data_IF_894596724768
#
_entry.id   IF_894596724768
#
_cell.length_a   1.000
_cell.length_b   1.000
_cell.length_c   1.000
_cell.angle_alpha   90.00
_cell.angle_beta   90.00
_cell.angle_gamma   90.00
#
_symmetry.space_group_name_H-M   'P 1'
#
loop_
_entity.id
_entity.type
_entity.pdbx_description
1 polymer ?
#
# COMPACT_ATOMS: atom_id res chain seq x y z
N UNK A 1 16.84 10.21 19.88
CA UNK A 1 16.33 10.94 18.44
C UNK A 1 15.19 11.78 18.79
N UNK A 2 14.89 12.75 18.30
CA UNK A 2 13.32 13.41 18.80
C UNK A 2 12.90 12.77 17.45
N UNK A 3 11.53 12.34 17.83
CA UNK A 3 10.35 11.67 17.62
C UNK A 3 9.97 12.27 16.43
N UNK A 4 9.94 11.95 14.94
CA UNK A 4 8.88 12.61 14.03
C UNK A 4 7.52 13.39 14.79
N UNK A 5 6.89 14.41 14.03
CA UNK A 5 5.91 14.89 14.56
C UNK A 5 5.05 14.49 13.94
N UNK A 6 4.66 12.84 13.65
CA UNK A 6 3.83 12.06 13.17
C UNK A 6 2.03 12.74 13.72
N UNK A 7 1.99 13.76 14.30
CA UNK A 7 0.70 14.54 14.54
C UNK A 7 -0.13 15.59 13.88
N UNK A 8 1.09 16.38 13.70
CA UNK A 8 1.48 17.86 12.90
C UNK A 8 0.15 17.53 11.76
N UNK A 9 0.10 16.95 10.72
CA UNK A 9 -1.09 16.25 9.85
C UNK A 9 -1.95 16.49 10.09
N UNK A 10 -2.67 16.20 11.17
CA UNK A 10 -3.88 16.03 12.07
C UNK A 10 -4.72 17.38 11.53
N UNK A 11 -4.11 18.05 12.11
CA UNK A 11 -4.58 19.82 12.09
C UNK A 11 -4.93 20.12 10.95
N UNK A 12 -4.11 20.29 10.27
CA UNK A 12 -4.47 20.47 8.23
C UNK A 12 -5.52 19.64 7.86
N UNK A 13 -5.63 19.02 7.88
CA UNK A 13 -7.10 17.79 7.49
C UNK A 13 -7.31 18.62 7.99
N UNK A 14 -8.01 18.80 9.56
CA UNK A 14 -9.21 19.03 10.20
C UNK A 14 -9.80 20.59 9.64
N UNK A 15 -8.31 21.37 9.48
CA UNK A 15 -9.42 22.57 8.86
C UNK A 15 -9.70 22.70 7.09
N UNK A 16 -8.97 22.15 6.56
CA UNK A 16 -9.89 21.10 4.97
C UNK A 16 -11.24 21.06 5.28
N UNK A 17 -11.48 20.21 6.11
CA UNK A 17 -12.81 19.77 6.96
C UNK A 17 -13.67 20.73 6.68
N UNK A 18 -13.31 21.92 7.73
CA UNK A 18 -13.96 23.25 8.62
C UNK A 18 -14.00 23.86 7.66
N UNK A 19 -13.07 23.84 6.60
CA UNK A 19 -13.16 24.59 5.11
C UNK A 19 -14.33 24.60 4.15
N UNK A 20 -14.55 23.39 3.74
CA UNK A 20 -14.95 22.89 3.26
C UNK A 20 -16.96 22.65 3.41
N UNK A 21 -17.10 22.57 4.75
CA UNK A 21 -18.36 22.76 5.52
C UNK A 21 -18.64 24.35 5.42
N UNK A 22 -17.58 24.82 4.94
CA UNK A 22 -18.02 26.18 5.70
C UNK A 22 -18.93 26.39 7.52
N UNK A 23 -17.70 25.64 8.18
CA UNK A 23 -17.93 25.61 9.81
C UNK A 23 -16.22 26.51 9.99
N UNK A 24 -15.97 26.38 11.51
CA UNK A 24 -15.12 26.81 11.72
C UNK A 24 -15.24 26.48 13.49
N UNK A 25 -15.79 25.21 14.40
CA UNK A 25 -15.68 24.47 14.80
C UNK A 25 -16.11 23.04 14.92
N UNK A 26 -16.13 21.97 15.34
CA UNK A 26 -16.59 20.46 15.68
C UNK A 26 -17.99 20.80 15.87
N UNK A 27 -18.12 21.53 16.53
CA UNK A 27 -19.45 21.76 16.97
C UNK A 27 -20.36 22.40 16.03
N UNK A 28 -20.21 22.94 15.00
CA UNK A 28 -20.57 23.73 13.91
C UNK A 28 -20.78 22.12 12.77
N UNK A 29 -19.79 21.53 12.27
CA UNK A 29 -19.66 20.56 12.10
C UNK A 29 -21.22 19.19 12.33
N UNK A 30 -20.89 18.89 13.56
CA UNK A 30 -21.87 18.13 14.44
C UNK A 30 -23.38 18.90 14.13
N UNK A 31 -23.48 20.00 13.73
CA UNK A 31 -24.76 20.52 13.83
C UNK A 31 -25.03 20.87 12.25
N UNK A 32 -24.44 20.89 11.02
CA UNK A 32 -24.87 20.74 10.05
C UNK A 32 -25.53 19.60 9.18
N UNK A 33 -26.09 19.95 8.37
CA UNK A 33 -27.12 18.67 8.07
C UNK A 33 -26.33 18.02 7.45
N UNK A 34 -26.78 16.55 6.67
CA UNK A 34 -26.15 15.93 5.80
C UNK A 34 -25.78 16.10 4.77
N UNK A 35 -26.68 16.84 3.81
CA UNK A 35 -26.46 17.54 2.38
C UNK A 35 -25.12 18.25 2.71
N UNK A 36 -25.03 19.12 3.64
CA UNK A 36 -23.29 19.87 3.66
C UNK A 36 -22.39 18.98 3.85
N UNK A 37 -22.56 18.09 4.72
CA UNK A 37 -21.03 17.48 5.27
C UNK A 37 -21.06 15.93 3.64
N UNK A 38 -22.16 15.97 2.54
CA UNK A 38 -21.83 15.11 1.94
C UNK A 38 -21.66 15.99 0.96
N UNK A 39 -22.10 17.06 0.67
CA UNK A 39 -21.15 18.33 -0.81
C UNK A 39 -19.45 18.39 -0.02
N UNK A 40 -19.67 18.81 1.26
CA UNK A 40 -17.71 18.67 1.73
C UNK A 40 -16.86 17.88 1.45
N UNK A 41 -17.65 16.28 1.63
CA UNK A 41 -17.09 15.13 1.29
C UNK A 41 -17.30 14.90 -0.08
N UNK A 42 -17.41 15.75 -0.94
CA UNK A 42 -17.12 14.93 -2.54
C UNK A 42 -16.67 16.04 -3.02
N UNK A 43 -16.28 17.19 -2.61
CA UNK A 43 -15.32 18.19 -2.81
C UNK A 43 -14.15 17.77 -2.16
N UNK A 44 -14.01 17.51 -1.72
CA UNK A 44 -12.87 16.88 -0.75
C UNK A 44 -12.08 15.86 -1.53
N UNK A 45 -13.22 14.66 -1.32
CA UNK A 45 -12.60 13.54 -2.15
C UNK A 45 -12.09 13.65 -3.71
N UNK A 46 -12.98 14.74 -4.97
CA UNK A 46 -12.90 14.35 -5.75
C UNK A 46 -12.51 15.88 -6.86
N UNK A 47 -12.40 16.84 -5.87
CA UNK A 47 -12.58 18.17 -6.56
C UNK A 47 -10.92 18.85 -6.37
N UNK A 48 -10.22 18.42 -4.98
CA UNK A 48 -8.75 18.97 -4.43
C UNK A 48 -7.96 17.87 -4.93
N UNK A 49 -7.05 18.11 -4.91
CA UNK A 49 -5.82 17.22 -5.69
C UNK A 49 -5.00 16.67 -4.11
N UNK A 50 -4.56 15.56 -4.14
CA UNK A 50 -3.73 14.74 -3.02
C UNK A 50 -2.49 15.54 -2.08
N UNK A 51 -2.74 16.04 -0.72
CA UNK A 51 -1.81 16.75 -0.27
C UNK A 51 -0.42 16.14 0.09
N UNK A 52 1.14 16.56 0.32
CA UNK A 52 2.35 16.01 0.91
C UNK A 52 1.91 15.34 2.09
N UNK A 53 2.22 13.90 2.59
CA UNK A 53 2.51 13.75 3.89
C UNK A 53 1.23 12.55 4.42
N UNK A 54 0.48 12.58 3.43
CA UNK A 54 -0.14 11.04 4.03
C UNK A 54 -1.76 11.38 4.59
N UNK A 55 -1.86 12.83 4.93
CA UNK A 55 -3.14 13.26 5.67
C UNK A 55 -4.13 13.50 4.71
N UNK A 56 -4.91 12.92 4.14
CA UNK A 56 -5.33 12.87 2.91
C UNK A 56 -6.40 13.30 2.34
N UNK A 57 -6.69 13.86 1.05
CA UNK A 57 -8.01 14.02 0.36
C UNK A 57 -7.79 13.77 -0.82
N UNK A 58 -9.13 14.05 -2.49
CA UNK A 58 -8.55 12.72 -3.58
C UNK A 58 -7.64 13.55 -4.45
N UNK A 59 -7.41 12.90 -5.72
CA UNK A 59 -8.07 12.37 -6.63
C UNK A 59 -7.88 10.41 -6.18
N UNK A 60 -7.27 10.01 -4.91
CA UNK A 60 -6.78 9.25 -4.62
C UNK A 60 -7.39 8.55 -3.08
N UNK A 61 -6.99 7.98 -2.16
CA UNK A 61 -7.32 7.30 -1.24
C UNK A 61 -8.17 8.08 -0.08
N UNK A 62 -8.42 9.72 -0.59
CA UNK A 62 -9.62 9.95 0.33
C UNK A 62 -9.55 10.28 1.81
N UNK A 63 -10.11 10.22 2.75
CA UNK A 63 -10.06 9.55 4.58
C UNK A 63 -9.28 8.39 4.71
N UNK A 64 -8.20 8.59 4.84
CA UNK A 64 -7.37 7.75 5.59
C UNK A 64 -7.25 7.39 7.03
N UNK A 65 -6.69 6.25 7.84
CA UNK A 65 -6.11 6.41 8.64
C UNK A 65 -4.61 7.23 9.01
N UNK A 66 -4.67 7.55 10.36
CA UNK A 66 -3.42 8.43 10.34
C UNK A 66 -2.74 8.17 11.40
N UNK A 67 -1.46 8.33 11.96
CA UNK A 67 -0.59 8.29 13.54
C UNK A 67 -1.52 9.35 13.99
N UNK A 68 -1.92 9.09 14.93
CA UNK A 68 -2.65 9.52 16.46
C UNK A 68 -2.05 9.57 17.67
N UNK A 69 -0.99 9.10 17.69
CA UNK A 69 -0.20 9.33 18.91
C UNK A 69 -0.50 8.63 20.06
N UNK A 70 -1.74 7.56 19.62
CA UNK A 70 -2.33 6.70 20.94
C UNK A 70 -2.77 5.33 20.30
N UNK A 71 -3.41 5.36 18.91
CA UNK A 71 -3.64 3.84 17.94
C UNK A 71 -2.85 3.66 17.27
N UNK A 72 -2.27 4.74 16.36
CA UNK A 72 -1.32 4.58 15.24
C UNK A 72 -0.19 5.89 16.16
N UNK A 73 0.82 4.81 16.44
CA UNK A 73 1.79 5.92 17.26
C UNK A 73 2.78 6.39 15.99
N UNK A 74 3.37 5.55 15.27
CA UNK A 74 4.05 6.64 14.00
C UNK A 74 3.54 5.62 12.61
N UNK A 75 4.14 5.66 11.63
CA UNK A 75 4.00 5.19 10.54
C UNK A 75 4.48 3.56 10.57
N UNK A 76 2.86 2.48 10.53
CA UNK A 76 3.27 1.58 10.30
C UNK A 76 4.29 0.42 9.95
N UNK A 77 4.41 1.11 8.82
CA UNK A 77 6.12 0.17 8.68
C UNK A 77 7.52 0.60 9.32
N UNK A 78 7.26 1.51 9.86
CA UNK A 78 7.96 1.60 10.96
C UNK A 78 8.20 1.15 12.17
N UNK A 79 6.50 0.98 12.40
CA UNK A 79 6.39 0.29 13.80
C UNK A 79 6.43 -1.20 13.26
N UNK A 80 6.48 -1.43 12.35
CA UNK A 80 6.61 -3.53 12.30
C UNK A 80 8.24 -3.32 12.04
N UNK A 81 8.83 -2.83 11.86
CA UNK A 81 10.45 -2.79 11.65
C UNK A 81 11.02 -3.21 12.45
N UNK A 82 10.44 -2.61 13.99
CA UNK A 82 10.93 -2.70 15.61
C UNK A 82 10.42 -3.85 15.62
N UNK A 83 12.12 -4.91 16.32
CA UNK A 83 12.39 -6.04 16.63
C UNK A 83 11.62 -6.46 17.77
N UNK A 84 11.18 -5.30 18.54
CA UNK A 84 9.96 -5.56 19.52
C UNK A 84 8.83 -6.03 19.38
N UNK A 85 8.43 -6.73 19.45
CA UNK A 85 7.28 -7.74 19.47
C UNK A 85 5.90 -6.46 19.91
N UNK A 86 6.30 -5.45 20.62
CA UNK A 86 4.92 -4.51 21.03
C UNK A 86 4.58 -3.96 20.79
N UNK A 87 4.50 -3.81 19.39
CA UNK A 87 3.40 -3.60 18.41
C UNK A 87 2.67 -4.33 17.46
N UNK A 88 3.06 -5.56 17.75
CA UNK A 88 2.75 -6.95 16.99
C UNK A 88 1.41 -7.28 17.64
N UNK A 89 0.57 -7.80 17.05
CA UNK A 89 -0.66 -8.73 18.15
C UNK A 89 -0.69 -10.14 17.61
N UNK A 90 -1.07 -10.96 18.84
CA UNK A 90 -0.74 -12.33 18.71
C UNK A 90 -1.60 -13.25 17.84
N UNK A 91 -1.40 -13.40 16.43
CA UNK A 91 -1.74 -13.78 15.18
C UNK A 91 -1.30 -15.57 15.01
N UNK A 92 -1.93 -16.32 15.31
CA UNK A 92 -2.25 -17.78 14.41
C UNK A 92 -1.94 -18.30 13.07
N UNK A 93 -1.92 -17.47 11.87
CA UNK A 93 -1.39 -17.36 10.70
C UNK A 93 -1.86 -15.80 10.05
N UNK A 94 -1.27 -15.59 9.09
CA UNK A 94 -1.45 -14.28 8.71
C UNK A 94 -1.30 -14.60 7.17
N UNK A 95 -2.02 -14.23 6.09
CA UNK A 95 -2.31 -14.15 4.55
C UNK A 95 -1.75 -12.99 3.95
N UNK A 96 -1.03 -12.12 3.38
CA UNK A 96 -0.40 -10.97 2.90
C UNK A 96 -0.39 -10.77 1.55
N UNK A 97 -0.33 -9.97 0.70
CA UNK A 97 -0.38 -9.88 -0.81
C UNK A 97 -0.43 -8.90 -1.25
N UNK A 98 -0.07 -8.22 -2.52
CA UNK A 98 -0.27 -7.44 -3.58
C UNK A 98 0.37 -7.75 -5.26
N UNK A 99 -0.52 -7.10 -5.89
CA UNK A 99 -0.20 -7.49 -7.47
C UNK A 99 1.02 -6.60 -8.13
N UNK A 100 1.40 -7.03 -9.09
CA UNK A 100 2.36 -7.16 -9.76
C UNK A 100 2.81 -5.65 -10.10
N UNK A 101 1.43 -5.25 -10.33
CA UNK A 101 1.42 -3.66 -10.98
C UNK A 101 -0.34 -3.21 -10.20
N UNK A 102 0.23 -2.87 -9.08
CA UNK A 102 -0.89 -2.25 -8.24
C UNK A 102 -1.05 -0.94 -8.71
N UNK A 103 0.23 0.00 -8.99
CA UNK A 103 0.35 1.27 -8.77
C UNK A 103 -0.37 1.73 -10.25
N UNK A 104 -0.46 0.64 -11.06
CA UNK A 104 -0.65 1.17 -12.70
C UNK A 104 -2.06 1.78 -12.01
N UNK A 105 -2.54 2.78 -13.23
CA UNK A 105 -3.89 3.60 -12.89
C UNK A 105 -4.04 4.00 -12.15
N UNK A 106 -3.38 4.44 -10.56
CA UNK A 106 -4.16 4.27 -9.60
C UNK A 106 -3.70 5.86 -9.19
N UNK A 107 -2.23 6.47 -9.73
CA UNK A 107 -1.91 7.64 -9.74
C UNK A 107 -1.83 8.57 -11.00
N UNK A 108 -1.62 9.32 -10.47
CA UNK A 108 -0.65 10.57 -11.65
C UNK A 108 0.38 10.48 -12.21
N UNK A 109 0.25 9.79 -13.64
CA UNK A 109 1.41 9.51 -14.24
C UNK A 109 1.82 10.65 -15.46
N UNK A 110 1.28 11.35 -15.83
CA UNK A 110 1.51 12.89 -16.80
C UNK A 110 2.66 13.61 -16.43
N UNK A 111 3.32 13.49 -17.63
CA UNK A 111 4.14 14.50 -17.59
C UNK A 111 5.84 13.58 -17.06
N UNK A 112 6.08 12.05 -16.71
CA UNK A 112 7.17 10.93 -16.21
C UNK A 112 8.16 11.29 -17.36
N UNK A 113 9.57 11.82 -17.22
CA UNK A 113 9.59 11.55 -15.95
C UNK A 113 9.93 12.87 -14.78
N UNK A 114 9.36 14.00 -15.69
CA UNK A 114 9.54 15.44 -15.11
C UNK A 114 8.79 15.92 -13.81
N UNK A 115 7.48 14.93 -13.77
CA UNK A 115 6.50 15.50 -12.40
C UNK A 115 6.89 13.94 -11.44
N UNK A 116 8.27 13.31 -11.56
CA UNK A 116 8.41 12.41 -10.66
C UNK A 116 8.39 12.84 -9.10
N UNK A 117 9.42 14.20 -9.13
CA UNK A 117 9.64 14.80 -7.81
C UNK A 117 8.40 15.16 -7.05
N UNK A 118 7.24 15.52 -7.84
CA UNK A 118 5.86 16.00 -7.09
C UNK A 118 5.17 14.58 -6.27
N UNK A 119 5.42 13.23 -7.16
CA UNK A 119 4.95 12.06 -6.35
C UNK A 119 6.21 11.42 -5.50
N UNK A 120 6.99 11.82 -5.16
CA UNK A 120 8.11 11.59 -3.73
C UNK A 120 7.74 12.47 -3.10
N UNK A 121 7.41 13.60 -3.70
CA UNK A 121 7.31 14.82 -2.25
C UNK A 121 5.71 14.37 -1.75
N UNK A 122 4.73 13.65 -2.42
CA UNK A 122 3.58 12.71 -1.55
C UNK A 122 3.83 12.00 -0.27
N UNK A 123 4.87 11.35 -0.48
CA UNK A 123 5.36 10.72 1.02
C UNK A 123 6.88 11.48 0.89
N UNK A 124 7.51 11.99 0.87
CA UNK A 124 8.88 12.56 1.69
C UNK A 124 9.18 13.84 1.41
N UNK A 125 8.23 14.60 2.30
CA UNK A 125 7.52 16.16 2.06
C UNK A 125 8.60 16.98 1.90
N UNK A 126 9.95 16.20 2.42
CA UNK A 126 11.35 17.88 2.28
C UNK A 126 11.93 17.05 1.64
N UNK A 127 12.17 15.89 0.85
CA UNK A 127 12.79 15.06 0.22
C UNK A 127 13.45 16.36 -0.77
N UNK A 128 15.05 16.33 -0.96
CA UNK A 128 16.13 16.77 -1.68
C UNK A 128 15.61 16.34 -3.00
N UNK A 129 16.36 17.39 -3.96
CA UNK A 129 16.89 16.63 -5.51
C UNK A 129 17.37 15.22 -5.58
N UNK A 130 18.54 15.41 -4.17
CA UNK A 130 19.22 14.29 -4.73
C UNK A 130 18.81 13.14 -4.05
N UNK A 131 17.91 13.12 -3.04
CA UNK A 131 16.98 12.25 -2.29
C UNK A 131 15.84 11.38 -3.22
N UNK A 132 15.65 12.52 -4.29
CA UNK A 132 14.44 12.30 -5.42
C UNK A 132 14.74 11.57 -6.30
N UNK A 133 16.22 11.97 -7.05
CA UNK A 133 17.24 11.16 -7.96
C UNK A 133 17.16 9.54 -7.23
N UNK A 134 17.79 10.02 -6.18
CA UNK A 134 18.02 8.10 -5.39
C UNK A 134 16.72 7.47 -5.47
N UNK A 135 16.09 8.00 -5.01
CA UNK A 135 14.60 7.16 -5.60
C UNK A 135 14.28 6.72 -6.66
N UNK A 136 14.64 7.58 -7.45
CA UNK A 136 14.39 7.16 -9.04
C UNK A 136 15.13 6.46 -9.40
N UNK A 137 16.55 6.48 -9.53
CA UNK A 137 17.22 5.22 -9.75
C UNK A 137 16.70 3.90 -8.93
N UNK A 138 16.01 3.51 -8.40
CA UNK A 138 15.52 2.23 -7.34
C UNK A 138 14.02 1.68 -8.63
N UNK A 139 13.80 2.80 -10.10
CA UNK A 139 12.88 2.51 -10.76
C UNK A 139 13.42 2.19 -11.85
N UNK A 140 13.79 1.92 -12.56
CA UNK A 140 14.10 2.08 -14.19
C UNK A 140 12.89 1.35 -15.20
N UNK A 141 12.87 2.50 -16.00
CA UNK A 141 11.80 2.74 -17.16
C UNK A 141 12.43 2.65 -18.33
N UNK A 142 11.82 2.60 -19.42
CA UNK A 142 11.95 2.09 -20.75
C UNK A 142 11.99 3.87 -21.28
N UNK A 143 12.18 4.58 -22.15
CA UNK A 143 12.23 5.98 -22.80
C UNK A 143 10.65 5.81 -23.10
N UNK A 144 10.70 4.91 -24.09
CA UNK A 144 9.03 4.68 -24.80
C UNK A 144 7.71 4.14 -23.79
N UNK A 145 8.21 4.86 -22.76
CA UNK A 145 7.08 4.28 -21.22
C UNK A 145 7.39 4.80 -19.82
N UNK A 146 7.42 6.27 -20.32
CA UNK A 146 8.03 6.90 -18.78
C UNK A 146 6.92 6.43 -17.96
N UNK A 147 5.96 6.94 -18.10
CA UNK A 147 4.71 6.12 -16.87
C UNK A 147 4.71 4.80 -16.13
N UNK A 148 5.81 4.12 -16.53
CA UNK A 148 6.22 3.01 -15.62
C UNK A 148 6.52 3.25 -14.29
N UNK A 149 7.55 4.39 -14.44
CA UNK A 149 8.25 5.14 -13.27
C UNK A 149 7.29 5.40 -12.26
N UNK A 150 6.54 6.08 -12.32
CA UNK A 150 5.20 6.41 -11.67
C UNK A 150 4.54 4.65 -10.74
N UNK A 151 4.54 4.03 -12.21
CA UNK A 151 3.68 2.63 -11.60
C UNK A 151 4.03 1.75 -10.63
N UNK A 152 5.28 1.47 -11.10
CA UNK A 152 6.57 1.33 -10.01
C UNK A 152 6.70 2.08 -8.79
N UNK A 153 6.94 3.05 -8.88
CA UNK A 153 7.29 3.70 -7.98
C UNK A 153 5.67 3.41 -6.38
N UNK A 154 4.95 3.98 -7.21
CA UNK A 154 3.01 3.45 -6.51
C UNK A 154 3.54 1.90 -5.99
N UNK A 155 3.36 0.94 -6.62
CA UNK A 155 3.28 0.00 -6.73
C UNK A 155 4.38 -0.69 -5.36
N UNK A 156 5.42 0.29 -5.32
CA UNK A 156 6.29 -0.39 -4.30
C UNK A 156 5.90 0.56 -3.21
N UNK A 157 5.81 1.71 -2.53
CA UNK A 157 5.78 2.85 -1.69
C UNK A 157 4.52 2.26 -0.83
N UNK A 158 3.55 2.23 -1.94
CA UNK A 158 1.80 2.24 -1.41
C UNK A 158 1.45 0.71 -0.98
N UNK A 159 1.97 -0.29 -1.31
CA UNK A 159 1.21 -1.96 -1.66
C UNK A 159 2.37 -2.59 -1.22
N UNK A 160 3.48 -2.79 -2.01
CA UNK A 160 3.89 -3.92 -1.77
C UNK A 160 4.78 -4.34 -1.08
N UNK A 161 5.84 -3.08 -0.56
CA UNK A 161 6.83 -2.73 0.82
C UNK A 161 6.13 -2.92 2.20
N UNK A 162 4.52 -2.23 2.21
CA UNK A 162 3.62 -2.36 2.69
C UNK A 162 3.80 -3.68 3.41
N UNK A 163 2.82 -4.68 2.39
CA UNK A 163 2.68 -6.37 2.23
C UNK A 163 3.84 -6.95 2.88
N UNK A 164 5.45 -6.48 2.48
CA UNK A 164 6.63 -7.56 2.73
C UNK A 164 6.90 -7.22 4.17
N UNK A 165 6.71 -5.70 4.28
CA UNK A 165 7.13 -5.65 5.87
C UNK A 165 6.09 -5.92 7.02
N UNK A 166 4.40 -6.24 6.72
CA UNK A 166 3.66 -6.80 7.00
C UNK A 166 4.46 -8.95 7.31
N UNK A 167 4.95 -8.94 5.94
CA UNK A 167 5.18 -10.41 5.80
C UNK A 167 6.85 -11.09 6.93
N UNK A 168 7.39 -10.01 6.36
CA UNK A 168 8.26 -9.91 7.58
C UNK A 168 8.36 -9.81 9.20
N UNK A 169 7.29 -8.80 9.55
CA UNK A 169 7.24 -8.79 10.81
C UNK A 169 6.47 -10.21 11.85
N UNK A 170 6.30 -11.01 10.83
CA UNK A 170 5.47 -12.41 11.37
C UNK A 170 6.03 -13.52 10.32
N UNK A 171 7.38 -13.45 10.27
CA UNK A 171 7.86 -14.03 8.87
C UNK A 171 7.97 -15.87 9.45
N UNK A 172 7.38 -16.52 11.11
CA UNK A 172 7.09 -17.93 10.93
C UNK A 172 5.24 -18.40 10.61
N UNK A 173 5.26 -17.38 10.65
CA UNK A 173 3.29 -17.50 10.22
C UNK A 173 2.68 -16.85 8.85
N UNK A 174 3.70 -15.52 8.30
CA UNK A 174 2.57 -15.38 6.97
C UNK A 174 3.05 -16.17 6.06
N UNK A 175 2.20 -16.24 5.16
CA UNK A 175 2.15 -16.67 3.84
C UNK A 175 2.16 -15.04 2.66
N UNK A 176 2.89 -14.66 1.80
CA UNK A 176 2.88 -13.97 0.87
C UNK A 176 2.69 -14.57 -0.38
N UNK A 177 1.84 -13.59 -1.06
CA UNK A 177 2.10 -13.99 -2.46
C UNK A 177 1.64 -12.45 -3.25
N UNK A 178 1.94 -12.64 -4.52
CA UNK A 178 2.30 -11.55 -5.48
C UNK A 178 1.10 -11.85 -6.88
N UNK A 179 0.23 -11.65 -7.00
CA UNK A 179 -0.48 -11.59 -8.27
C UNK A 179 -0.16 -10.80 -9.60
N UNK A 180 0.65 -11.87 -10.12
CA UNK A 180 1.15 -11.76 -11.52
C UNK A 180 0.53 -12.25 -12.52
N UNK A 181 -0.53 -12.09 -12.89
CA UNK A 181 -1.59 -12.26 -13.94
C UNK A 181 -1.76 -11.05 -14.55
N UNK A 182 -1.36 -10.39 -16.11
CA UNK A 182 -1.69 -9.37 -16.44
C UNK A 182 -3.36 -9.23 -17.07
N UNK A 183 -3.88 -7.92 -16.16
CA UNK A 183 -2.76 -6.87 -16.35
C UNK A 183 -2.33 -6.62 -15.10
N UNK A 184 -2.53 -7.37 -13.75
CA UNK A 184 -2.48 -7.40 -12.53
C UNK A 184 -2.65 -6.08 -11.58
N UNK A 185 -3.60 -5.46 -11.93
CA UNK A 185 -3.75 -4.29 -10.90
C UNK A 185 -4.59 -4.08 -10.02
N UNK A 186 -4.50 -3.06 -9.38
CA UNK A 186 -5.17 -3.58 -7.75
C UNK A 186 -6.20 -4.17 -7.96
N UNK A 187 -6.66 -4.84 -6.72
CA UNK A 187 -7.46 -5.48 -6.39
C UNK A 187 -8.36 -6.73 -7.50
N UNK A 188 -7.12 -6.76 -8.59
CA UNK A 188 -7.66 -8.15 -9.58
C UNK A 188 -7.62 -9.30 -8.62
N UNK A 189 -7.05 -9.77 -7.76
CA UNK A 189 -7.18 -10.60 -7.00
C UNK A 189 -8.49 -11.26 -6.46
N UNK A 190 -9.50 -9.94 -6.47
CA UNK A 190 -10.82 -10.31 -5.56
C UNK A 190 -11.33 -11.44 -6.62
N UNK A 191 -11.57 -10.95 -7.57
CA UNK A 191 -12.08 -12.28 -9.00
C UNK A 191 -11.98 -13.46 -9.12
N UNK A 192 -10.64 -13.98 -8.41
CA UNK A 192 -10.25 -15.02 -8.21
C UNK A 192 -10.71 -15.35 -6.82
N UNK A 193 -10.33 -15.04 -5.59
CA UNK A 193 -10.52 -15.06 -4.28
C UNK A 193 -12.29 -15.65 -4.24
N UNK A 194 -12.94 -14.30 -4.62
CA UNK A 194 -14.57 -14.62 -4.78
C UNK A 194 -15.20 -15.02 -6.03
N UNK A 195 -14.09 -15.82 -6.87
CA UNK A 195 -15.18 -16.79 -8.25
C UNK A 195 -16.25 -17.49 -7.70
N UNK A 196 -17.30 -16.84 -8.79
CA UNK A 196 -19.00 -17.30 -8.84
C UNK A 196 -18.81 -17.92 -10.27
N UNK A 197 -18.21 -17.46 -11.20
CA UNK A 197 -18.67 -17.60 -12.56
C UNK A 197 -17.84 -16.41 -13.01
N UNK A 198 -17.75 -16.82 -15.13
CA UNK A 198 -16.97 -16.10 -15.71
C UNK A 198 -17.84 -14.93 -16.12
N UNK A 199 -19.04 -14.42 -15.85
CA UNK A 199 -20.07 -13.42 -15.90
C UNK A 199 -20.29 -12.29 -14.88
N UNK A 200 -19.98 -13.15 -13.50
CA UNK A 200 -20.13 -12.21 -12.32
C UNK A 200 -18.50 -12.00 -12.18
N UNK A 201 -17.46 -12.85 -12.28
CA UNK A 201 -16.37 -12.76 -11.72
C UNK A 201 -15.38 -12.94 -12.76
N UNK A 202 -15.53 -12.31 -13.46
CA UNK A 202 -14.28 -12.82 -15.09
C UNK A 202 -13.05 -13.00 -14.77
N UNK A 203 -12.11 -14.04 -14.87
CA UNK A 203 -11.05 -14.27 -15.12
C UNK A 203 -10.27 -14.99 -15.68
N UNK A 204 -9.27 -14.77 -16.21
CA UNK A 204 -8.36 -15.18 -17.02
C UNK A 204 -7.38 -16.75 -17.02
N UNK A 205 -7.82 -17.33 -16.14
CA UNK A 205 -7.50 -18.56 -15.71
C UNK A 205 -8.21 -19.42 -14.43
N UNK A 206 -9.46 -19.46 -14.94
CA UNK A 206 -10.17 -20.72 -14.47
C UNK A 206 -9.68 -22.42 -13.62
N UNK A 207 -8.58 -22.78 -14.12
CA UNK A 207 -7.80 -23.59 -13.17
C UNK A 207 -7.30 -22.56 -11.88
N UNK A 208 -6.82 -21.76 -11.84
CA UNK A 208 -5.72 -21.10 -10.71
C UNK A 208 -7.18 -20.58 -9.71
N UNK A 209 -8.42 -20.16 -9.77
CA UNK A 209 -9.23 -19.97 -9.18
C UNK A 209 -9.23 -21.20 -8.08
N UNK A 210 -9.28 -22.35 -8.60
CA UNK A 210 -10.15 -23.23 -8.09
C UNK A 210 -8.69 -23.40 -7.27
N UNK A 211 -7.27 -23.49 -7.28
CA UNK A 211 -6.16 -23.39 -6.39
C UNK A 211 -5.95 -22.20 -5.23
N UNK A 212 -6.30 -20.97 -5.52
CA UNK A 212 -6.26 -19.65 -4.60
C UNK A 212 -8.02 -20.62 -3.60
N UNK A 213 -8.70 -20.25 -4.00
CA UNK A 213 -10.50 -20.85 -3.38
C UNK A 213 -10.06 -22.09 -2.19
N UNK A 214 -9.36 -23.37 -2.59
CA UNK A 214 -9.21 -23.70 -2.15
C UNK A 214 -7.91 -23.74 -0.89
N UNK A 215 -6.89 -23.09 -1.54
CA UNK A 215 -6.08 -22.48 -0.39
C UNK A 215 -6.48 -21.85 1.02
N UNK A 216 -7.57 -20.56 0.34
CA UNK A 216 -7.85 -19.46 1.43
C UNK A 216 -9.27 -20.26 2.08
N UNK A 217 -9.66 -21.53 1.48
CA UNK A 217 -10.77 -22.35 2.38
C UNK A 217 -9.96 -22.86 3.63
N UNK A 218 -8.62 -23.56 3.68
CA UNK A 218 -7.79 -23.91 4.53
C UNK A 218 -7.58 -23.26 5.17
N UNK A 219 -6.97 -22.07 4.93
CA UNK A 219 -6.73 -20.99 5.59
C UNK A 219 -7.28 -20.47 6.52
N UNK A 220 -8.84 -20.33 5.86
CA UNK A 220 -9.33 -19.81 6.87
C UNK A 220 -9.90 -20.90 8.04
N UNK A 221 -10.21 -21.85 7.64
CA UNK A 221 -10.47 -23.43 8.11
C UNK A 221 -9.87 -23.14 9.33
N UNK A 222 -8.27 -22.67 9.48
CA UNK A 222 -7.38 -23.36 10.83
C UNK A 222 -6.79 -24.36 10.70
N UNK A 223 -7.14 -25.81 8.97
CA UNK A 223 -6.19 -26.52 8.88
C UNK A 223 -5.28 -26.11 8.66
N UNK A 224 -3.83 -26.68 9.17
CA UNK A 224 -2.69 -26.46 8.10
C UNK A 224 -2.69 -26.18 6.72
N UNK A 225 -3.29 -24.85 6.30
CA UNK A 225 -2.76 -24.25 4.69
C UNK A 225 -1.01 -24.77 4.20
N UNK A 226 -0.40 -25.36 5.18
CA UNK A 226 0.71 -26.18 4.58
C UNK A 226 0.77 -27.60 3.85
N UNK A 227 -0.28 -26.84 2.82
CA UNK A 227 0.12 -27.46 1.36
C UNK A 227 1.60 -26.66 1.39
N UNK A 228 2.80 -27.27 1.89
CA UNK A 228 3.88 -26.42 2.44
C UNK A 228 4.56 -25.93 0.55
N UNK A 229 4.69 -26.37 -0.08
CA UNK A 229 5.40 -25.81 -1.51
C UNK A 229 4.87 -25.19 -2.16
N UNK A 230 3.44 -25.04 -2.36
CA UNK A 230 2.86 -23.87 -2.92
C UNK A 230 2.02 -22.64 -2.32
N UNK A 231 2.05 -22.42 -1.06
CA UNK A 231 2.40 -21.54 -0.22
C UNK A 231 3.16 -21.21 1.25
N UNK A 232 4.25 -21.32 0.74
CA UNK A 232 5.14 -21.40 1.46
C UNK A 232 5.29 -20.06 3.14
N UNK A 233 5.70 -20.43 4.20
CA UNK A 233 5.46 -19.59 5.19
C UNK A 233 6.82 -18.45 4.54
N UNK A 234 6.71 -17.71 4.86
CA UNK A 234 7.98 -16.36 4.42
C UNK A 234 9.45 -16.47 4.97
N UNK A 235 9.57 -16.49 5.55
CA UNK A 235 10.91 -16.67 6.55
C UNK A 235 11.88 -16.71 6.59
N UNK A 236 13.00 -17.17 7.14
CA UNK A 236 14.55 -16.31 6.59
C UNK A 236 14.73 -16.22 4.86
N UNK A 237 14.06 -17.31 4.35
CA UNK A 237 14.49 -17.21 3.02
C UNK A 237 13.62 -16.08 2.11
N UNK A 238 12.62 -15.63 2.48
CA UNK A 238 11.06 -14.55 2.36
C UNK A 238 10.64 -15.15 1.01
N UNK A 239 10.23 -16.12 0.91
CA UNK A 239 9.36 -17.00 -0.38
C UNK A 239 8.17 -16.30 -0.12
N UNK A 240 8.25 -16.19 -1.22
CA UNK A 240 6.37 -16.12 -1.91
C UNK A 240 5.75 -16.61 -2.96
N UNK A 241 4.73 -17.05 -3.26
CA UNK A 241 3.82 -17.09 -3.90
C UNK A 241 3.82 -16.50 -5.07
N UNK A 242 4.48 -16.36 -6.36
CA UNK A 242 3.30 -15.59 -7.41
C UNK A 242 2.35 -16.48 -8.16
N UNK A 243 1.50 -15.74 -8.15
CA UNK A 243 0.21 -16.01 -9.25
C UNK A 243 -0.03 -15.74 -10.40
N UNK A 244 0.58 -16.77 -11.42
CA UNK A 244 1.35 -16.49 -12.73
C UNK A 244 -0.17 -16.94 -13.65
N UNK A 245 -0.08 -16.60 -15.16
CA UNK A 245 -1.33 -16.94 -16.22
C UNK A 245 -1.09 -18.74 -16.14
N UNK A 246 0.28 -19.61 -15.73
CA UNK A 246 0.62 -20.55 -15.82
C UNK A 246 0.42 -21.69 -14.42
N UNK A 247 -0.11 -20.69 -13.68
CA UNK A 247 -0.08 -21.51 -11.84
C UNK A 247 0.66 -20.82 -11.06
N UNK A 248 0.83 -21.33 -10.13
CA UNK A 248 1.46 -20.98 -8.63
C UNK A 248 3.13 -21.18 -8.85
N UNK A 249 3.76 -20.23 -8.40
CA UNK A 249 5.40 -19.97 -9.32
C UNK A 249 5.88 -19.68 -7.10
N UNK A 250 6.49 -20.32 -6.66
CA UNK A 250 7.02 -20.40 -5.31
C UNK A 250 9.04 -19.55 -5.87
N UNK A 251 8.99 -18.37 -5.62
CA UNK A 251 10.29 -17.49 -5.69
C UNK A 251 10.22 -17.06 -4.42
N UNK A 252 12.05 -16.63 -4.23
CA UNK A 252 12.48 -15.25 -3.46
C UNK A 252 11.17 -14.01 -3.17
N UNK A 253 10.92 -13.14 -2.97
CA UNK A 253 10.54 -11.92 -2.93
C UNK A 253 10.87 -10.90 -3.87
N UNK A 254 10.24 -10.75 -4.82
CA UNK A 254 11.06 -9.69 -5.85
C UNK A 254 11.72 -8.56 -5.59
N UNK A 255 10.73 -7.91 -3.76
CA UNK A 255 11.55 -6.63 -3.34
C UNK A 255 12.25 -6.81 -2.49
N UNK A 256 12.30 -8.06 -2.12
CA UNK A 256 13.71 -8.27 -0.99
C UNK A 256 15.10 -8.60 -2.12
N UNK A 257 14.70 -9.26 -3.15
CA UNK A 257 16.11 -8.97 -4.61
C UNK A 257 16.17 -8.07 -5.04
N UNK A 258 15.49 -7.27 -5.19
CA UNK A 258 15.91 -5.51 -5.78
C UNK A 258 15.88 -5.22 -4.71
N UNK A 259 15.99 -5.02 -3.30
CA UNK A 259 16.29 -4.03 -2.50
C UNK A 259 15.59 -2.85 -2.41
N UNK A 260 14.59 -2.60 -2.99
CA UNK A 260 13.72 -1.45 -2.71
C UNK A 260 13.10 -1.06 -1.82
N UNK A 261 12.11 -2.21 -1.06
CA UNK A 261 11.64 -1.88 -0.22
C UNK A 261 13.07 -0.97 1.36
N UNK A 262 13.57 -2.18 1.77
CA UNK A 262 15.26 -1.94 2.73
C UNK A 262 15.14 -0.05 2.34
N UNK A 263 15.55 0.19 0.75
CA UNK A 263 15.91 1.72 0.85
C UNK A 263 14.65 2.91 1.18
N UNK A 264 13.91 2.33 0.76
CA UNK A 264 12.78 3.29 1.36
C UNK A 264 12.54 3.84 2.20
N UNK A 265 12.42 2.24 3.02
CA UNK A 265 12.68 2.48 4.67
C UNK A 265 13.63 3.12 5.25
N UNK A 266 14.59 3.01 4.51
CA UNK A 266 16.28 4.08 5.34
C UNK A 266 15.79 5.46 5.01
N UNK A 267 15.38 5.54 4.11
CA UNK A 267 14.70 6.95 3.17
C UNK A 267 13.70 7.59 4.46
N UNK A 268 13.10 6.55 5.18
CA UNK A 268 11.63 7.36 5.97
C UNK A 268 12.11 7.28 6.86
N UNK A 269 13.45 7.22 7.68
CA UNK A 269 13.72 7.17 8.95
C UNK A 269 14.47 8.20 9.10
N UNK A 270 14.78 8.47 8.04
CA UNK A 270 15.63 9.81 7.88
C UNK A 270 14.90 11.42 7.92
N UNK A 271 14.92 11.67 9.03
CA UNK A 271 14.30 13.53 9.54
C UNK A 271 13.84 14.41 8.37
N UNK A 272 15.30 14.77 7.68
CA UNK A 272 15.38 15.37 6.26
C UNK A 272 14.41 15.32 5.77
N UNK A 273 13.64 13.86 4.95
CA UNK A 273 13.02 13.47 4.31
C UNK A 273 11.37 13.73 4.86
N UNK A 274 11.42 14.06 5.82
CA UNK A 274 9.80 15.23 6.21
C UNK A 274 8.89 13.61 5.92
N UNK A 275 8.96 12.39 6.69
CA UNK A 275 8.38 11.51 6.30
C UNK A 275 7.18 11.51 8.11
#
# INVERSE_FOLDING_TARGET
MSRRNVTSRRQEVYEDVLAAANCTSLECLRSASPEVLVAANYHLISEVPSGAGGGSFGPSIGFAPSPDGVYIRDEPMVLLQDSSTAHRQPLRQLLVGNMAHDGMNLINDNNMPAAFGDLVRAVFTTASNQTIQQIQDLFPFPSSKPEKLAWDWATSIIFACHSQSIAAAYPEIAHRYVMDIPPATHAQDLAYMFFLDNTTTPVTNAPLVRQMQEYLLRFVAAHNATTASRFPVYGSDSKVTLLTETGLKVQRDPWVTNGVCDKLLTLMEEPENGV
#
